data_IF_511383308395
#
_entry.id   IF_511383308395
#
_cell.length_a   1.000
_cell.length_b   1.000
_cell.length_c   1.000
_cell.angle_alpha   90.00
_cell.angle_beta   90.00
_cell.angle_gamma   90.00
#
_symmetry.space_group_name_H-M   'P 1'
#
loop_
_entity.id
_entity.type
_entity.pdbx_description
1 polymer ?
#
# COMPACT_ATOMS: atom_id res chain seq x y z
N UNK A 1 19.51 0.69 4.61
CA UNK A 1 20.37 1.46 3.82
C UNK A 1 19.02 2.10 2.89
N UNK A 2 17.84 1.63 3.13
CA UNK A 2 16.86 2.11 2.14
C UNK A 2 16.44 3.72 2.27
N UNK A 3 16.87 4.22 4.15
CA UNK A 3 16.23 5.29 3.63
C UNK A 3 16.91 6.79 3.73
N UNK A 4 18.07 6.71 2.63
CA UNK A 4 19.10 7.66 2.29
C UNK A 4 18.45 7.79 0.65
N UNK A 5 17.29 7.73 0.31
CA UNK A 5 17.43 7.69 -1.44
C UNK A 5 16.31 8.72 -1.89
N UNK A 6 15.56 9.15 -0.64
CA UNK A 6 14.51 10.34 -1.23
C UNK A 6 14.72 12.22 -0.62
N UNK A 7 15.50 12.32 -0.63
CA UNK A 7 16.24 13.59 0.20
C UNK A 7 17.28 14.34 -0.78
N UNK A 8 16.26 13.93 -2.37
CA UNK A 8 17.50 15.34 -3.57
C UNK A 8 16.21 15.69 -4.25
N UNK A 9 15.24 16.25 -3.95
CA UNK A 9 14.79 17.72 -5.01
C UNK A 9 14.80 18.56 -4.49
N UNK A 10 15.77 19.51 -5.51
CA UNK A 10 15.58 20.82 -5.80
C UNK A 10 15.82 22.15 -4.79
N UNK A 11 16.91 22.33 -4.53
CA UNK A 11 17.45 23.33 -3.94
C UNK A 11 17.68 24.06 -5.53
N UNK A 12 17.03 25.28 -6.19
CA UNK A 12 16.89 26.20 -7.37
C UNK A 12 18.01 27.55 -6.59
N UNK A 13 19.20 27.72 -7.37
CA UNK A 13 20.38 28.30 -6.92
C UNK A 13 19.35 29.80 -7.62
N UNK A 14 18.46 31.17 -7.65
CA UNK A 14 18.55 31.72 -7.72
C UNK A 14 20.18 32.72 -8.29
N UNK A 15 20.19 32.58 -9.18
CA UNK A 15 21.11 34.13 -9.92
C UNK A 15 20.92 35.42 -9.81
N UNK A 16 21.82 36.39 -9.44
CA UNK A 16 21.35 37.60 -9.42
C UNK A 16 21.22 38.52 -10.75
N UNK A 17 20.59 39.33 -11.58
CA UNK A 17 19.99 40.03 -12.21
C UNK A 17 21.28 40.86 -12.95
N UNK A 18 20.74 41.40 -14.06
CA UNK A 18 20.94 42.62 -15.12
C UNK A 18 20.20 43.10 -15.66
N UNK A 19 20.66 44.18 -14.76
CA UNK A 19 19.59 45.63 -14.74
C UNK A 19 20.02 46.07 -16.45
N UNK A 20 19.11 46.16 -17.16
CA UNK A 20 19.09 46.77 -18.43
C UNK A 20 18.17 48.36 -18.50
N UNK A 21 18.88 49.59 -18.93
CA UNK A 21 17.98 50.94 -19.09
C UNK A 21 17.03 50.78 -19.89
N UNK A 22 15.88 51.87 -19.97
CA UNK A 22 15.08 51.91 -21.02
C UNK A 22 15.33 52.82 -22.17
N UNK A 23 15.11 52.82 -23.00
CA UNK A 23 14.45 53.28 -24.31
C UNK A 23 13.39 53.87 -24.55
N UNK A 24 12.95 54.97 -24.72
CA UNK A 24 11.68 55.61 -24.86
C UNK A 24 11.60 55.11 -26.32
N UNK A 25 10.72 54.93 -26.60
CA UNK A 25 9.81 55.41 -28.01
C UNK A 25 8.19 55.59 -28.13
N UNK A 26 7.84 56.39 -28.97
CA UNK A 26 6.62 57.17 -28.88
C UNK A 26 5.31 56.21 -28.98
N UNK A 27 4.00 56.58 -28.27
CA UNK A 27 3.17 56.22 -28.93
C UNK A 27 1.90 56.02 -29.65
N UNK A 28 1.13 54.88 -29.42
CA UNK A 28 0.11 54.38 -30.46
C UNK A 28 -1.29 53.80 -29.11
N UNK A 29 -2.40 55.35 -29.27
CA UNK A 29 -3.22 54.88 -28.41
C UNK A 29 -4.03 53.53 -28.75
N UNK A 30 -4.19 52.29 -27.53
CA UNK A 30 -5.14 51.26 -27.71
C UNK A 30 -6.12 51.30 -26.91
N UNK A 31 -7.40 51.67 -27.33
CA UNK A 31 -8.84 51.41 -26.55
C UNK A 31 -8.35 49.97 -25.83
N UNK A 32 -8.85 50.81 -24.15
CA UNK A 32 -8.45 49.21 -23.50
C UNK A 32 -10.15 48.93 -23.54
N UNK A 33 -10.43 47.47 -24.11
CA UNK A 33 -11.84 47.07 -24.34
C UNK A 33 -11.48 46.55 -22.61
N UNK A 34 -12.15 46.51 -21.04
CA UNK A 34 -12.10 46.08 -20.16
C UNK A 34 -13.01 45.01 -20.55
N UNK A 35 -12.24 43.55 -20.51
CA UNK A 35 -13.07 42.17 -20.25
C UNK A 35 -12.75 42.00 -18.43
N UNK A 36 -13.51 41.81 -17.92
CA UNK A 36 -13.70 41.43 -16.09
C UNK A 36 -14.06 40.03 -16.69
N UNK A 37 -13.39 39.40 -16.35
CA UNK A 37 -13.41 38.12 -16.19
C UNK A 37 -14.70 37.48 -15.54
N UNK A 38 -15.80 36.69 -16.06
CA UNK A 38 -16.75 36.27 -15.08
C UNK A 38 -16.56 35.03 -14.72
N UNK A 39 -16.78 35.09 -13.04
CA UNK A 39 -16.90 34.50 -12.03
C UNK A 39 -16.98 32.94 -12.72
N UNK A 40 -15.99 32.18 -12.43
CA UNK A 40 -15.63 30.55 -12.36
C UNK A 40 -16.15 30.03 -11.53
N UNK A 41 -17.56 30.03 -11.96
CA UNK A 41 -18.32 28.78 -10.82
C UNK A 41 -17.86 27.33 -10.60
N UNK A 42 -17.21 27.70 -9.51
CA UNK A 42 -16.79 26.38 -9.22
C UNK A 42 -18.06 25.27 -9.17
N UNK A 43 -18.25 24.62 -9.96
CA UNK A 43 -19.10 23.50 -9.99
C UNK A 43 -19.01 22.71 -8.90
N UNK A 44 -19.62 22.41 -7.91
CA UNK A 44 -19.41 21.45 -6.63
C UNK A 44 -20.11 20.29 -7.56
N UNK A 45 -18.78 19.26 -7.53
CA UNK A 45 -19.29 17.81 -7.52
C UNK A 45 -20.63 17.40 -6.78
N UNK A 46 -21.46 17.15 -7.60
CA UNK A 46 -22.88 16.62 -6.64
C UNK A 46 -21.91 15.38 -6.55
N UNK A 47 -22.55 14.96 -5.03
CA UNK A 47 -21.81 13.82 -4.11
C UNK A 47 -22.20 12.40 -4.83
N UNK A 48 -21.29 11.93 -5.47
CA UNK A 48 -21.77 10.70 -5.84
C UNK A 48 -22.18 9.93 -5.22
N UNK A 49 -23.91 9.04 -5.11
CA UNK A 49 -23.83 8.37 -4.51
C UNK A 49 -23.19 6.83 -4.12
N UNK A 50 -22.61 6.48 -3.39
CA UNK A 50 -21.99 5.56 -3.00
C UNK A 50 -22.81 4.36 -3.84
N UNK A 51 -21.65 3.60 -4.27
CA UNK A 51 -22.48 2.56 -5.82
C UNK A 51 -22.41 1.39 -5.07
N UNK A 52 -22.26 1.22 -3.60
CA UNK A 52 -22.58 0.21 -2.84
C UNK A 52 -22.99 0.47 -1.34
N UNK A 53 -24.92 0.99 -1.33
CA UNK A 53 -25.48 1.16 -0.45
C UNK A 53 -25.47 -0.13 0.16
N UNK A 54 -24.51 0.08 1.47
CA UNK A 54 -24.61 -1.38 2.31
C UNK A 54 -23.32 -2.03 2.91
N UNK A 55 -22.18 -1.61 2.22
CA UNK A 55 -20.71 -1.90 2.93
C UNK A 55 -20.70 -1.40 4.20
N UNK A 56 -20.98 -2.40 5.34
CA UNK A 56 -21.10 -2.18 6.51
C UNK A 56 -19.47 -2.63 6.73
N UNK A 57 -18.54 -1.20 7.32
CA UNK A 57 -16.95 -1.96 8.01
C UNK A 57 -16.02 -0.39 8.04
N UNK A 58 -15.00 -0.40 8.30
CA UNK A 58 -14.30 0.41 8.21
C UNK A 58 -13.11 -0.11 7.33
N UNK A 59 -12.07 0.60 6.82
CA UNK A 59 -10.97 0.81 6.28
C UNK A 59 -10.04 1.80 7.17
N UNK A 60 -9.48 1.21 7.16
CA UNK A 60 -8.07 2.04 8.39
C UNK A 60 -7.01 2.03 7.01
N UNK A 61 -6.00 3.58 7.44
CA UNK A 61 -5.17 3.58 6.36
C UNK A 61 -3.95 4.66 7.41
N UNK A 62 -3.31 3.60 7.25
CA UNK A 62 -2.14 4.51 7.89
C UNK A 62 -1.08 5.74 7.27
N UNK A 63 -0.95 6.97 8.21
CA UNK A 63 -0.38 8.10 7.25
C UNK A 63 1.07 8.42 7.99
N UNK A 64 2.27 7.99 7.24
CA UNK A 64 3.19 7.34 7.41
C UNK A 64 3.98 8.64 7.65
N UNK A 65 3.59 9.80 7.98
CA UNK A 65 4.81 11.31 7.83
C UNK A 65 4.30 11.67 8.95
N UNK A 66 2.32 11.88 8.98
CA UNK A 66 1.66 12.03 10.43
C UNK A 66 2.02 11.55 11.58
N UNK A 67 2.23 10.14 11.66
CA UNK A 67 2.29 9.07 12.78
C UNK A 67 0.98 9.01 13.41
N UNK A 68 -0.02 8.63 12.14
CA UNK A 68 -1.47 8.52 12.55
C UNK A 68 -2.17 7.50 11.85
N UNK A 69 -3.04 7.36 11.90
CA UNK A 69 -3.93 6.21 11.29
C UNK A 69 -5.54 6.79 11.38
N UNK A 70 -6.34 6.70 9.84
CA UNK A 70 -7.02 7.24 9.42
C UNK A 70 -8.40 6.09 9.42
N UNK A 71 -9.02 6.22 10.13
CA UNK A 71 -10.51 5.62 9.93
C UNK A 71 -11.44 5.75 9.20
N UNK A 72 -11.87 5.06 8.02
CA UNK A 72 -12.68 5.69 7.00
C UNK A 72 -13.87 4.85 7.00
N UNK A 73 -15.17 5.34 6.99
CA UNK A 73 -16.52 4.68 6.86
C UNK A 73 -16.82 3.95 5.47
N UNK A 74 -16.71 2.95 5.55
CA UNK A 74 -16.83 2.10 4.27
C UNK A 74 -17.82 2.19 3.17
N UNK A 75 -18.63 2.52 4.14
CA UNK A 75 -20.00 3.15 2.98
C UNK A 75 -20.50 4.26 2.68
N UNK A 76 -19.56 5.10 3.72
CA UNK A 76 -19.70 6.46 2.93
C UNK A 76 -18.71 7.38 2.45
N UNK A 77 -17.22 7.07 2.57
CA UNK A 77 -16.37 7.20 2.46
C UNK A 77 -15.91 8.02 2.55
N UNK A 78 -16.17 8.48 4.25
CA UNK A 78 -15.97 9.45 5.32
C UNK A 78 -14.84 9.12 6.36
N UNK A 79 -13.71 9.94 6.09
CA UNK A 79 -13.13 10.04 7.50
C UNK A 79 -13.77 10.51 8.65
N UNK A 80 -13.88 8.98 9.54
CA UNK A 80 -14.91 9.12 10.95
C UNK A 80 -13.78 9.41 11.77
N UNK A 81 -12.05 8.98 12.16
CA UNK A 81 -11.54 9.17 13.06
C UNK A 81 -10.19 9.68 12.43
N UNK A 82 -9.20 10.31 12.85
CA UNK A 82 -7.64 10.50 12.55
C UNK A 82 -6.95 9.92 13.93
N UNK A 83 -6.31 8.91 14.63
CA UNK A 83 -5.65 8.71 15.76
C UNK A 83 -4.12 8.31 15.65
N UNK A 84 -3.42 8.79 16.90
CA UNK A 84 -2.13 8.30 16.98
C UNK A 84 -1.74 7.15 16.78
N UNK A 85 -1.17 6.79 15.55
CA UNK A 85 -0.61 5.43 15.88
C UNK A 85 0.62 4.45 16.16
N UNK A 86 1.38 5.75 16.61
CA UNK A 86 3.17 5.51 16.34
C UNK A 86 3.98 6.20 15.40
N UNK A 87 5.16 6.08 15.58
CA UNK A 87 6.36 6.48 14.80
C UNK A 87 6.60 5.95 13.23
N UNK A 88 6.06 6.46 12.67
CA UNK A 88 6.29 6.25 10.46
C UNK A 88 5.61 4.56 10.70
N UNK A 89 4.02 5.09 10.60
CA UNK A 89 3.64 3.90 10.78
C UNK A 89 3.22 3.03 9.09
N UNK A 90 3.74 1.81 8.86
CA UNK A 90 3.17 1.68 7.55
C UNK A 90 2.19 0.21 7.14
N UNK A 91 2.41 -1.07 7.59
CA UNK A 91 1.84 -2.18 7.11
C UNK A 91 0.50 -2.10 8.09
N UNK A 92 -0.36 -2.58 8.03
CA UNK A 92 -1.47 -2.96 8.99
C UNK A 92 -2.32 -3.98 8.78
N UNK A 93 -2.98 -4.90 9.91
CA UNK A 93 -3.64 -5.79 9.35
C UNK A 93 -5.26 -5.27 10.74
N UNK A 94 -6.14 -5.56 10.02
CA UNK A 94 -7.67 -5.96 11.17
C UNK A 94 -7.81 -7.57 11.20
N UNK A 95 -8.09 -7.88 12.86
CA UNK A 95 -8.40 -9.21 13.19
C UNK A 95 -9.71 -9.73 12.76
N UNK A 96 -10.04 -10.86 11.99
CA UNK A 96 -11.41 -11.21 11.64
C UNK A 96 -12.50 -11.01 12.57
N UNK A 97 -12.66 -10.73 13.72
CA UNK A 97 -13.84 -10.12 14.28
C UNK A 97 -14.00 -8.76 14.58
N UNK A 98 -12.70 -7.67 13.57
CA UNK A 98 -12.94 -6.38 13.30
C UNK A 98 -12.76 -5.66 14.61
N UNK A 99 -12.31 -6.39 16.06
CA UNK A 99 -11.98 -6.26 17.29
C UNK A 99 -10.49 -4.90 17.35
N UNK A 100 -9.10 -5.31 16.25
CA UNK A 100 -8.18 -5.33 16.72
C UNK A 100 -7.72 -4.52 14.90
N UNK A 101 -7.04 -3.67 15.43
CA UNK A 101 -5.99 -3.49 14.10
C UNK A 101 -4.43 -3.47 14.70
N UNK A 102 -3.77 -4.16 14.23
CA UNK A 102 -1.97 -4.22 14.19
C UNK A 102 -0.97 -3.41 13.52
N UNK A 103 -1.23 -2.31 13.89
CA UNK A 103 0.23 -2.01 13.24
C UNK A 103 1.49 -1.34 13.17
N UNK A 104 2.10 -1.71 12.27
CA UNK A 104 3.34 -2.03 12.06
C UNK A 104 4.16 -0.64 12.19
N UNK A 105 4.88 -0.45 13.28
CA UNK A 105 6.30 1.21 13.59
C UNK A 105 7.02 1.12 13.09
N UNK A 106 7.67 1.50 11.64
CA UNK A 106 8.63 1.36 11.15
C UNK A 106 10.29 2.08 12.12
N UNK A 107 9.84 3.38 12.48
CA UNK A 107 10.40 4.78 13.11
C UNK A 107 10.84 3.96 14.33
N UNK A 108 10.35 2.72 15.18
CA UNK A 108 10.43 2.66 16.80
C UNK A 108 10.53 1.21 17.08
N UNK A 109 10.07 0.25 16.39
CA UNK A 109 10.72 -0.85 16.17
C UNK A 109 9.58 -1.91 17.38
N UNK A 110 7.93 -1.05 17.00
CA UNK A 110 7.16 -1.54 17.75
C UNK A 110 5.96 -2.07 16.37
N UNK A 111 4.99 -2.94 17.19
CA UNK A 111 3.73 -2.98 16.53
C UNK A 111 2.50 -2.29 18.01
N UNK A 112 1.88 -1.04 16.93
CA UNK A 112 0.59 -1.09 18.09
C UNK A 112 -0.64 -1.55 17.58
N UNK A 113 -1.30 -1.98 18.61
CA UNK A 113 -2.52 -2.58 18.95
C UNK A 113 -4.02 -2.05 19.19
N UNK A 114 -4.33 -0.72 18.18
CA UNK A 114 -5.93 -0.33 18.37
C UNK A 114 -6.53 -1.06 18.81
N UNK A 115 -7.71 -0.87 19.58
CA UNK A 115 -8.89 -1.23 20.27
C UNK A 115 -10.12 -0.24 19.03
N UNK A 116 -10.62 -0.92 17.78
CA UNK A 116 -11.35 -0.51 17.04
C UNK A 116 -12.85 0.13 17.97
N UNK A 117 -13.29 -0.68 18.92
CA UNK A 117 -14.79 0.12 19.81
C UNK A 117 -14.41 1.60 19.72
N UNK A 118 -13.17 2.14 20.79
CA UNK A 118 -12.75 3.47 20.99
C UNK A 118 -11.58 3.72 20.17
N UNK A 119 -11.29 2.91 19.57
CA UNK A 119 -10.49 4.32 18.56
C UNK A 119 -8.96 4.42 19.20
N UNK A 120 -8.47 3.41 20.16
CA UNK A 120 -7.44 4.03 21.38
C UNK A 120 -6.28 2.85 21.02
N UNK A 121 -5.39 3.57 21.27
CA UNK A 121 -3.73 2.55 21.16
C UNK A 121 -3.70 1.57 22.74
N UNK A 122 -4.51 0.52 22.90
CA UNK A 122 -4.53 -0.51 24.05
C UNK A 122 -2.56 -0.95 24.32
N UNK A 123 -2.54 -1.61 23.50
CA UNK A 123 -0.99 -2.18 23.42
C UNK A 123 0.15 -1.75 22.60
N UNK A 124 1.30 -2.26 23.12
CA UNK A 124 2.30 -2.04 21.86
C UNK A 124 3.29 -3.31 22.18
N UNK A 125 3.44 -3.49 21.46
CA UNK A 125 4.37 -5.12 21.11
C UNK A 125 5.82 -4.18 20.69
N UNK A 126 6.92 -4.71 21.43
CA UNK A 126 8.04 -4.54 20.82
C UNK A 126 8.92 -6.05 20.07
N UNK A 127 9.38 -5.91 18.40
CA UNK A 127 9.53 -6.13 17.65
C UNK A 127 11.08 -6.15 17.32
N UNK A 128 11.49 -6.69 15.95
CA UNK A 128 12.88 -6.32 15.45
C UNK A 128 12.61 -4.69 14.70
N UNK A 129 13.85 -4.37 14.13
CA UNK A 129 13.98 -3.05 13.67
C UNK A 129 13.40 -2.57 12.36
N UNK A 130 12.85 -1.72 12.31
CA UNK A 130 11.93 -1.25 11.23
C UNK A 130 10.82 -2.20 10.71
N UNK A 131 9.95 -2.55 11.43
CA UNK A 131 8.78 -3.25 11.03
C UNK A 131 8.11 -2.84 9.90
N UNK A 132 8.07 -3.19 9.08
CA UNK A 132 7.09 -2.89 7.68
C UNK A 132 5.80 -3.38 7.23
N UNK A 133 6.23 -4.70 6.65
CA UNK A 133 4.62 -5.59 6.42
C UNK A 133 4.28 -6.56 7.40
N UNK A 134 2.68 -7.07 7.36
CA UNK A 134 2.07 -7.42 8.64
C UNK A 134 1.09 -8.61 7.78
N UNK A 135 1.33 -9.56 8.25
CA UNK A 135 0.31 -10.55 7.74
C UNK A 135 -0.39 -11.53 8.74
N UNK A 136 -1.85 -11.58 8.91
CA UNK A 136 -2.81 -12.19 9.83
C UNK A 136 -2.65 -13.79 9.40
N UNK A 137 -2.66 -14.96 10.39
CA UNK A 137 -3.09 -15.92 10.17
C UNK A 137 -4.22 -16.23 9.43
N UNK A 138 -5.10 -16.58 8.92
CA UNK A 138 -6.02 -17.42 8.04
C UNK A 138 -7.20 -18.09 9.87
N UNK A 139 -6.70 -18.30 10.73
CA UNK A 139 -7.34 -18.92 12.28
C UNK A 139 -7.56 -17.18 13.32
N UNK A 140 -7.03 -16.33 12.65
CA UNK A 140 -6.44 -14.85 13.23
C UNK A 140 -5.38 -15.18 14.11
N UNK A 141 -4.95 -16.17 15.17
CA UNK A 141 -4.43 -16.42 16.27
C UNK A 141 -2.64 -16.07 16.39
N UNK A 142 -2.24 -15.70 14.96
CA UNK A 142 -0.51 -15.36 14.49
C UNK A 142 -0.79 -14.25 13.74
N UNK A 143 0.26 -12.85 14.72
CA UNK A 143 0.87 -12.47 13.15
C UNK A 143 1.85 -12.19 13.05
N UNK A 144 2.37 -12.01 12.18
CA UNK A 144 3.65 -12.35 11.58
C UNK A 144 4.14 -10.56 11.01
N UNK A 145 5.27 -10.37 11.00
CA UNK A 145 5.28 -8.78 11.03
C UNK A 145 6.96 -8.99 10.24
N UNK A 146 7.39 -8.64 9.45
CA UNK A 146 8.70 -8.41 8.60
C UNK A 146 9.02 -7.14 8.93
N UNK A 147 10.60 -7.17 9.73
CA UNK A 147 11.45 -6.19 10.24
C UNK A 147 12.69 -6.08 9.07
N UNK A 148 13.03 -5.49 8.59
CA UNK A 148 13.40 -5.17 7.19
C UNK A 148 15.10 -4.72 7.55
N UNK A 149 15.36 -4.10 8.80
CA UNK A 149 16.60 -3.89 9.09
C UNK A 149 16.98 -4.99 9.87
N UNK A 150 16.43 -6.10 10.77
CA UNK A 150 16.92 -7.33 11.51
C UNK A 150 16.85 -8.09 10.21
N UNK A 151 16.02 -7.79 8.82
CA UNK A 151 16.28 -9.72 8.46
C UNK A 151 15.48 -10.77 9.41
N UNK A 152 14.60 -10.46 9.67
CA UNK A 152 13.77 -11.23 10.64
C UNK A 152 11.76 -11.21 10.38
N UNK A 153 12.05 -12.17 10.86
CA UNK A 153 10.19 -12.03 10.91
C UNK A 153 9.57 -12.38 12.53
N UNK A 154 9.15 -11.33 12.99
CA UNK A 154 8.23 -11.75 14.45
C UNK A 154 6.98 -12.18 14.19
N UNK A 155 6.62 -13.34 15.35
CA UNK A 155 5.64 -14.32 15.39
C UNK A 155 4.75 -13.60 16.57
N UNK A 156 3.89 -13.00 16.58
CA UNK A 156 2.96 -12.45 17.71
C UNK A 156 1.90 -13.03 17.82
N UNK A 157 1.26 -13.97 18.79
CA UNK A 157 0.51 -14.57 19.41
C UNK A 157 -0.36 -13.49 19.99
N UNK A 158 -1.65 -13.34 18.92
CA UNK A 158 -2.95 -12.47 19.02
C UNK A 158 -4.03 -12.27 20.27
N UNK A 159 -3.84 -13.43 21.08
CA UNK A 159 -4.14 -13.23 22.17
C UNK A 159 -3.54 -12.86 23.35
N UNK A 160 -2.53 -12.74 23.67
CA UNK A 160 -1.77 -12.35 24.63
C UNK A 160 -1.13 -11.21 23.96
N UNK A 161 -0.93 -10.43 22.84
CA UNK A 161 -0.09 -9.69 21.90
C UNK A 161 1.53 -9.93 22.87
N UNK A 162 2.52 -11.38 22.54
CA UNK A 162 3.83 -11.44 22.87
C UNK A 162 3.90 -12.02 21.62
N UNK A 163 5.51 -11.44 21.10
CA UNK A 163 6.09 -11.92 20.85
C UNK A 163 6.72 -13.21 20.60
N UNK A 164 6.55 -14.35 20.00
CA UNK A 164 6.77 -16.37 20.62
C UNK A 164 7.29 -16.61 19.47
N UNK A 165 8.03 -16.09 18.29
CA UNK A 165 9.25 -16.57 18.14
C UNK A 165 9.53 -15.39 17.03
N UNK A 166 11.35 -15.41 16.60
CA UNK A 166 11.57 -14.62 15.42
C UNK A 166 12.72 -15.30 14.57
N UNK A 167 11.90 -15.22 13.56
CA UNK A 167 12.71 -16.11 12.49
C UNK A 167 13.68 -15.55 11.50
N UNK A 168 14.79 -15.76 11.21
CA UNK A 168 15.88 -15.44 10.14
C UNK A 168 15.51 -15.44 9.29
N UNK A 169 15.09 -14.25 7.92
CA UNK A 169 14.56 -14.56 6.84
C UNK A 169 15.67 -14.21 5.89
N UNK A 170 15.34 -13.64 4.28
CA UNK A 170 16.42 -13.25 3.62
C UNK A 170 16.89 -11.45 3.78
N UNK A 171 17.45 -10.51 3.12
CA UNK A 171 17.64 -9.94 3.11
C UNK A 171 16.75 -8.58 3.49
N UNK A 172 16.25 -7.27 4.05
CA UNK A 172 15.50 -6.37 3.71
C UNK A 172 13.92 -6.87 3.45
N UNK A 173 13.41 -7.53 4.51
CA UNK A 173 11.82 -8.60 4.39
C UNK A 173 11.36 -7.29 4.62
N UNK A 174 10.01 -7.43 3.11
CA UNK A 174 9.41 -6.01 3.08
C UNK A 174 7.92 -6.17 3.70
N UNK A 175 7.47 -7.37 2.89
CA UNK A 175 5.88 -7.33 2.86
C UNK A 175 5.88 -9.18 3.03
N UNK A 176 4.65 -9.64 3.77
CA UNK A 176 4.55 -11.26 4.30
C UNK A 176 2.47 -11.54 3.99
N UNK A 177 2.97 -12.52 3.19
CA UNK A 177 1.49 -13.01 3.24
C UNK A 177 1.36 -14.52 3.60
N UNK A 178 0.01 -15.08 3.83
CA UNK A 178 0.13 -16.16 4.72
C UNK A 178 -1.08 -17.23 3.40
N UNK A 179 -0.47 -18.71 3.56
CA UNK A 179 -1.37 -19.26 2.79
C UNK A 179 -2.50 -19.39 2.99
N UNK A 180 -3.67 -20.03 2.30
CA UNK A 180 -5.48 -19.62 3.27
C UNK A 180 -5.62 -20.71 3.54
N UNK A 181 -4.65 -21.85 4.01
CA UNK A 181 -5.02 -22.84 4.79
C UNK A 181 -4.35 -22.68 5.80
N UNK A 182 -3.34 -21.33 6.21
CA UNK A 182 -2.34 -21.02 7.18
C UNK A 182 -1.08 -21.87 7.53
N UNK A 183 -1.02 -22.82 6.40
CA UNK A 183 0.39 -24.24 7.07
C UNK A 183 1.46 -23.09 6.49
N UNK A 184 1.69 -21.85 5.56
CA UNK A 184 2.81 -21.60 5.00
C UNK A 184 2.84 -19.93 4.93
N UNK A 185 3.95 -19.29 5.26
CA UNK A 185 4.31 -17.68 5.40
C UNK A 185 5.15 -17.25 4.21
N UNK A 186 4.56 -16.61 3.45
CA UNK A 186 5.58 -15.93 2.45
C UNK A 186 5.94 -14.99 2.47
N UNK A 187 7.52 -14.94 2.40
CA UNK A 187 8.01 -13.17 2.79
C UNK A 187 8.57 -13.02 1.74
N UNK A 188 8.57 -11.60 1.22
CA UNK A 188 9.20 -11.16 0.28
C UNK A 188 10.47 -9.87 0.87
N UNK A 189 11.75 -10.90 0.39
CA UNK A 189 12.64 -10.45 0.72
C UNK A 189 13.73 -9.70 -0.26
N UNK A 190 13.29 -8.03 -0.51
CA UNK A 190 14.07 -6.91 -1.05
C UNK A 190 15.08 -7.24 -1.83
N UNK A 191 16.11 -7.11 -0.43
CA UNK A 191 17.95 -7.35 -0.55
C UNK A 191 18.12 -8.68 -0.97
N UNK A 192 17.37 -9.47 -1.06
CA UNK A 192 17.68 -11.08 -1.54
C UNK A 192 17.24 -12.17 -3.04
N UNK A 193 16.50 -10.92 -3.94
CA UNK A 193 15.46 -11.09 -4.31
C UNK A 193 14.46 -12.93 -4.34
N UNK A 194 14.57 -13.15 -3.78
CA UNK A 194 13.65 -14.35 -3.05
C UNK A 194 12.02 -14.17 -2.37
N UNK A 195 11.23 -15.16 -1.88
CA UNK A 195 10.60 -15.44 -0.91
C UNK A 195 10.77 -16.59 0.11
N UNK A 196 11.00 -15.92 0.93
CA UNK A 196 11.14 -17.06 2.16
C UNK A 196 9.88 -17.47 2.51
N UNK A 197 9.84 -18.82 2.83
CA UNK A 197 8.95 -19.53 2.48
C UNK A 197 8.70 -20.76 3.88
N UNK A 198 8.20 -19.69 4.77
CA UNK A 198 7.87 -20.60 6.54
C UNK A 198 6.73 -21.38 6.44
N UNK A 199 7.20 -22.55 7.33
CA UNK A 199 6.38 -23.46 7.94
C UNK A 199 6.05 -22.68 9.61
N UNK A 200 4.64 -22.84 9.23
CA UNK A 200 4.05 -22.25 10.39
C UNK A 200 3.54 -23.07 12.15
N UNK A 201 3.90 -24.26 11.49
CA UNK A 201 3.47 -24.92 12.75
C UNK A 201 5.23 -24.97 13.30
N UNK A 202 6.54 -25.40 12.36
CA UNK A 202 7.46 -25.15 12.60
C UNK A 202 8.34 -23.89 13.21
N UNK A 203 7.72 -23.16 12.55
CA UNK A 203 8.38 -21.50 12.94
C UNK A 203 9.71 -21.98 12.22
N UNK A 204 9.83 -22.41 11.28
CA UNK A 204 11.09 -22.09 10.35
C UNK A 204 11.07 -22.02 8.67
N UNK A 205 11.96 -21.05 8.17
CA UNK A 205 12.07 -21.38 6.90
C UNK A 205 12.53 -22.79 6.31
N UNK A 206 11.34 -23.39 5.24
CA UNK A 206 11.34 -24.20 4.78
C UNK A 206 12.31 -24.43 3.76
N UNK A 207 12.10 -23.47 3.02
CA UNK A 207 13.05 -23.51 1.37
C UNK A 207 11.72 -21.51 1.26
N UNK A 208 13.72 -21.41 -0.25
CA UNK A 208 13.18 -20.34 -0.83
C UNK A 208 12.98 -20.38 -2.15
N UNK A 209 12.17 -19.34 -2.33
CA UNK A 209 11.59 -19.30 -3.79
C UNK A 209 12.13 -17.90 -4.76
N UNK A 210 12.93 -18.07 -6.10
CA UNK A 210 13.06 -16.90 -7.00
C UNK A 210 11.87 -16.53 -7.02
N UNK A 211 12.31 -14.40 -6.82
CA UNK A 211 10.65 -13.95 -6.94
C UNK A 211 11.38 -12.81 -7.43
N UNK A 212 12.74 -12.14 -8.51
CA UNK A 212 13.11 -11.59 -9.42
C UNK A 212 13.99 -10.54 -8.43
N UNK A 213 14.34 -9.43 -8.71
CA UNK A 213 15.14 -8.61 -8.62
C UNK A 213 15.03 -7.86 -7.59
N UNK A 214 13.80 -6.89 -6.70
CA UNK A 214 13.79 -5.99 -5.54
C UNK A 214 12.28 -6.92 -5.14
N UNK A 215 11.94 -8.17 -4.94
CA UNK A 215 10.47 -8.32 -4.65
C UNK A 215 10.16 -7.64 -3.32
N UNK A 216 9.04 -6.94 -3.32
CA UNK A 216 8.12 -5.80 -2.22
C UNK A 216 6.98 -6.85 -1.77
N UNK A 217 6.08 -6.40 -2.91
CA UNK A 217 4.70 -7.06 -2.21
C UNK A 217 4.67 -8.96 -2.80
N UNK A 218 3.52 -9.02 -1.97
CA UNK A 218 3.61 -10.39 -2.16
C UNK A 218 1.97 -11.00 -1.44
N UNK A 219 1.42 -11.29 -2.84
CA UNK A 219 -0.16 -12.13 -2.24
C UNK A 219 -0.24 -13.75 -3.10
N UNK A 220 -1.01 -14.45 -1.94
CA UNK A 220 -0.93 -15.98 -2.09
C UNK A 220 -2.90 -15.63 -3.11
N UNK A 221 -2.67 -16.67 -3.94
CA UNK A 221 -3.89 -16.81 -4.41
C UNK A 221 -4.95 -17.68 -3.72
N UNK A 222 -5.89 -17.36 -4.08
CA UNK A 222 -7.07 -18.27 -2.90
C UNK A 222 -7.06 -19.53 -3.04
N UNK A 223 -6.68 -20.51 -4.24
CA UNK A 223 -6.69 -21.73 -4.21
C UNK A 223 -5.29 -22.27 -4.03
N UNK A 224 -4.22 -20.84 -3.02
CA UNK A 224 -3.03 -21.64 -2.70
C UNK A 224 -1.87 -22.20 -3.60
N UNK A 225 -1.96 -22.13 -4.97
CA UNK A 225 -1.18 -22.70 -5.79
C UNK A 225 -0.28 -21.95 -6.24
N UNK A 226 -0.54 -20.07 -6.48
CA UNK A 226 0.38 -18.96 -7.18
C UNK A 226 0.64 -18.38 -6.36
N UNK A 227 1.79 -17.73 -6.27
CA UNK A 227 2.25 -16.16 -5.38
C UNK A 227 2.46 -15.31 -6.91
N UNK A 228 1.66 -14.42 -5.99
CA UNK A 228 1.93 -13.15 -7.14
C UNK A 228 2.98 -12.20 -6.35
N UNK A 229 3.60 -11.75 -6.95
CA UNK A 229 4.72 -11.07 -6.38
C UNK A 229 5.08 -9.56 -7.26
N UNK A 230 5.08 -8.60 -6.58
CA UNK A 230 5.62 -7.25 -7.27
C UNK A 230 7.16 -7.47 -7.52
N UNK A 231 7.71 -7.03 -8.23
CA UNK A 231 9.53 -6.79 -8.47
C UNK A 231 9.58 -5.49 -9.40
N UNK A 232 9.74 -4.68 -8.14
CA UNK A 232 9.81 -2.78 -8.12
C UNK A 232 10.69 -3.24 -9.25
N UNK A 233 11.95 -3.40 -9.17
CA UNK A 233 13.55 -2.93 -9.84
C UNK A 233 12.83 -4.34 -11.44
N UNK A 234 12.39 -5.42 -11.51
CA UNK A 234 11.95 -5.65 -12.37
C UNK A 234 10.87 -5.25 -13.29
N UNK A 235 10.70 -4.09 -13.00
CA UNK A 235 9.13 -3.74 -13.20
C UNK A 235 8.22 -4.78 -14.36
N UNK A 236 7.40 -5.80 -13.26
CA UNK A 236 7.14 -6.68 -13.46
C UNK A 236 6.51 -7.58 -12.44
N UNK A 237 5.26 -7.99 -12.70
CA UNK A 237 4.36 -9.02 -11.59
C UNK A 237 4.81 -10.14 -11.91
N UNK A 238 5.48 -11.35 -10.80
CA UNK A 238 6.30 -12.81 -11.06
C UNK A 238 4.79 -13.34 -10.78
N UNK A 239 4.13 -14.51 -11.20
CA UNK A 239 3.20 -15.27 -10.99
C UNK A 239 3.97 -16.65 -10.92
N UNK A 240 4.30 -16.70 -9.73
CA UNK A 240 5.34 -18.04 -9.07
C UNK A 240 4.54 -19.14 -8.61
N UNK A 241 4.66 -20.41 -9.21
CA UNK A 241 4.08 -21.33 -9.06
C UNK A 241 4.51 -22.28 -7.60
N UNK A 242 4.03 -22.52 -6.32
CA UNK A 242 4.42 -22.49 -5.20
C UNK A 242 5.01 -24.14 -4.93
N UNK A 243 4.17 -24.98 -5.67
CA UNK A 243 4.92 -26.03 -5.59
C UNK A 243 6.67 -26.25 -6.32
N UNK A 244 6.35 -25.98 -7.19
CA UNK A 244 7.62 -25.99 -8.54
C UNK A 244 8.40 -24.95 -7.87
N UNK A 245 8.32 -23.46 -7.87
CA UNK A 245 9.36 -22.16 -7.82
C UNK A 245 9.11 -21.73 -9.27
N UNK A 246 8.31 -22.21 -10.35
CA UNK A 246 8.59 -21.89 -11.81
C UNK A 246 7.59 -20.52 -11.89
N UNK A 247 8.26 -19.36 -11.96
CA UNK A 247 7.77 -17.98 -12.41
C UNK A 247 7.39 -17.79 -13.78
N UNK A 248 6.54 -17.25 -13.83
CA UNK A 248 5.98 -16.24 -15.33
C UNK A 248 6.09 -15.07 -15.12
N UNK A 249 6.71 -14.11 -15.91
CA UNK A 249 6.68 -12.43 -15.69
C UNK A 249 5.36 -11.93 -16.35
N UNK A 250 4.81 -11.13 -15.85
CA UNK A 250 3.55 -10.47 -16.33
C UNK A 250 4.63 -8.99 -16.32
N UNK A 251 4.57 -8.20 -17.22
CA UNK A 251 5.01 -6.74 -17.69
C UNK A 251 3.71 -6.01 -16.62
N UNK A 252 4.59 -5.10 -16.36
CA UNK A 252 3.12 -3.69 -15.92
C UNK A 252 3.43 -2.68 -15.42
N UNK A 253 3.32 -1.42 -15.14
CA UNK A 253 4.07 -0.28 -15.09
C UNK A 253 4.98 -0.64 -14.10
N UNK A 254 5.68 0.62 -14.62
CA UNK A 254 7.50 0.99 -13.49
C UNK A 254 7.08 1.34 -12.09
N UNK A 255 7.94 0.48 -11.70
CA UNK A 255 7.63 0.58 -9.99
C UNK A 255 6.63 -0.28 -9.41
N UNK A 256 6.33 -1.12 -10.06
CA UNK A 256 5.54 -2.15 -8.86
C UNK A 256 5.78 -2.34 -7.67
N UNK A 257 4.70 -2.22 -6.80
CA UNK A 257 5.11 -2.03 -5.46
C UNK A 257 4.11 -3.14 -4.49
N UNK A 258 2.80 -3.03 -4.39
CA UNK A 258 1.93 -3.90 -4.10
C UNK A 258 1.63 -4.24 -5.16
N UNK A 259 0.71 -6.07 -4.52
CA UNK A 259 0.01 -6.45 -5.56
C UNK A 259 -0.78 -7.70 -4.94
N UNK A 260 -2.47 -7.34 -4.89
CA UNK A 260 -3.42 -8.23 -4.56
C UNK A 260 -3.93 -9.36 -5.69
N UNK A 261 -4.52 -10.23 -5.22
CA UNK A 261 -5.18 -11.41 -5.65
C UNK A 261 -6.86 -11.09 -5.49
N UNK A 262 -7.51 -10.98 -5.98
CA UNK A 262 -8.89 -10.99 -6.09
C UNK A 262 -9.89 -12.25 -5.75
N UNK A 263 -10.62 -12.34 -4.70
CA UNK A 263 -11.55 -12.85 -3.58
C UNK A 263 -11.48 -14.35 -5.20
N UNK A 264 -12.27 -14.11 -6.21
CA UNK A 264 -12.45 -15.43 -6.52
C UNK A 264 -10.95 -15.97 -7.70
N UNK A 265 -10.07 -15.19 -7.37
CA UNK A 265 -8.80 -15.48 -8.08
C UNK A 265 -8.43 -15.43 -9.57
N UNK A 266 -9.49 -14.75 -9.80
CA UNK A 266 -9.63 -14.86 -11.45
C UNK A 266 -8.66 -13.37 -11.91
N UNK A 267 -8.45 -12.54 -10.82
CA UNK A 267 -7.75 -11.32 -11.41
C UNK A 267 -6.80 -11.53 -10.29
N UNK A 268 -5.40 -10.39 -10.89
CA UNK A 268 -4.90 -9.69 -9.65
C UNK A 268 -4.22 -8.53 -9.93
N UNK A 269 -4.12 -7.53 -8.97
CA UNK A 269 -4.05 -6.26 -8.97
C UNK A 269 -2.38 -5.96 -8.75
N UNK A 270 -2.11 -4.74 -9.58
CA UNK A 270 -0.58 -4.34 -9.02
C UNK A 270 -0.68 -3.04 -9.08
N UNK A 271 -0.02 -1.98 -7.97
CA UNK A 271 0.10 -0.72 -7.94
C UNK A 271 1.52 -0.87 -8.55
N UNK A 272 1.60 0.54 -9.35
CA UNK A 272 2.37 1.02 -10.40
C UNK A 272 2.80 2.00 -10.28
N UNK A 273 3.52 2.98 -9.37
CA UNK A 273 4.32 3.97 -8.70
C UNK A 273 4.35 5.33 -10.09
N UNK A 274 5.54 4.81 -10.86
CA UNK A 274 5.51 5.58 -11.59
C UNK A 274 4.83 6.20 -12.46
N UNK A 275 3.56 5.44 -13.39
CA UNK A 275 2.63 6.30 -14.00
C UNK A 275 1.68 6.21 -13.54
N UNK A 276 1.34 6.32 -12.06
CA UNK A 276 0.07 6.80 -11.18
C UNK A 276 -1.02 5.63 -11.24
N UNK A 277 -1.05 4.07 -11.32
CA UNK A 277 -2.11 3.33 -11.75
C UNK A 277 -2.13 1.96 -11.23
N UNK A 278 -3.13 1.02 -11.58
CA UNK A 278 -3.18 -0.06 -11.42
C UNK A 278 -3.31 -0.70 -12.50
N UNK A 279 -2.27 -1.74 -12.50
CA UNK A 279 -2.56 -3.06 -13.38
C UNK A 279 -3.43 -4.00 -13.25
N UNK A 280 -4.33 -4.34 -13.50
CA UNK A 280 -5.25 -5.66 -13.89
C UNK A 280 -4.82 -6.80 -14.81
N UNK A 281 -4.47 -7.69 -13.73
CA UNK A 281 -3.59 -9.21 -14.34
C UNK A 281 -4.56 -9.93 -14.35
N UNK A 282 -5.34 -10.45 -15.16
CA UNK A 282 -6.49 -11.73 -15.53
C UNK A 282 -5.27 -13.07 -15.04
N UNK A 283 -5.21 -13.93 -14.05
CA UNK A 283 -4.49 -15.07 -13.45
C UNK A 283 -4.87 -15.73 -13.93
N UNK A 284 -5.34 -16.12 -15.39
CA UNK A 284 -5.31 -17.44 -16.44
C UNK A 284 -4.01 -17.37 -17.35
N UNK A 285 -4.19 -16.30 -17.89
CA UNK A 285 -3.57 -15.95 -19.20
C UNK A 285 -2.00 -14.83 -19.43
N UNK A 286 -1.97 -14.77 -17.40
CA UNK A 286 -0.68 -14.14 -16.69
C UNK A 286 -0.14 -12.77 -17.56
N UNK A 287 -1.54 -11.97 -18.39
CA UNK A 287 -1.53 -10.71 -19.09
C UNK A 287 -2.18 -9.83 -18.60
N UNK A 288 -1.82 -8.36 -18.57
CA UNK A 288 -2.32 -7.53 -18.00
C UNK A 288 -3.38 -7.07 -18.69
N UNK A 289 -4.99 -6.81 -18.31
CA UNK A 289 -6.34 -7.20 -19.37
C UNK A 289 -6.77 -5.68 -19.29
N UNK A 290 -6.38 -4.68 -18.50
CA UNK A 290 -6.88 -3.65 -18.30
C UNK A 290 -5.84 -2.36 -17.71
N UNK A 291 -5.99 -1.10 -17.41
CA UNK A 291 -4.92 -0.21 -16.74
C UNK A 291 -6.17 0.72 -15.89
N UNK A 292 -6.21 1.07 -14.58
CA UNK A 292 -6.76 1.98 -13.54
C UNK A 292 -5.73 2.89 -13.72
N UNK A 293 -6.42 4.38 -14.32
CA UNK A 293 -5.39 5.68 -13.90
C UNK A 293 -5.79 6.01 -12.42
N UNK A 294 -5.47 6.18 -11.61
CA UNK A 294 -5.37 7.03 -10.22
C UNK A 294 -5.47 8.36 -10.38
N UNK A 295 -4.11 8.77 -11.28
CA UNK A 295 -3.98 10.22 -11.42
C UNK A 295 -2.83 10.77 -11.95
N UNK A 296 -2.10 11.52 -12.27
CA UNK A 296 -0.95 12.13 -12.56
C UNK A 296 0.35 11.75 -12.74
N UNK A 297 1.28 11.66 -12.86
CA UNK A 297 2.18 11.07 -12.46
C UNK A 297 2.90 11.64 -10.71
N UNK A 298 3.39 11.01 -9.68
CA UNK A 298 3.66 11.76 -8.36
C UNK A 298 2.43 11.04 -7.67
N UNK A 299 1.25 10.91 -8.14
CA UNK A 299 0.39 10.32 -7.34
C UNK A 299 0.83 8.86 -6.18
N UNK A 300 2.08 8.46 -7.19
CA UNK A 300 2.09 7.45 -6.34
C UNK A 300 1.56 6.25 -5.48
N UNK A 301 0.78 5.30 -5.71
CA UNK A 301 -0.03 4.53 -5.98
C UNK A 301 0.69 3.53 -4.84
N UNK A 302 0.32 3.48 -3.76
CA UNK A 302 1.29 2.36 -2.71
C UNK A 302 0.76 1.10 -2.51
N UNK A 303 -0.23 0.57 -1.36
CA UNK A 303 -0.19 -0.04 -0.88
C UNK A 303 -1.77 -0.60 -1.82
N UNK A 304 -2.54 -1.75 -1.98
CA UNK A 304 -3.92 -2.01 -2.43
C UNK A 304 -4.32 -3.20 -1.03
N UNK A 305 -5.30 -2.82 -0.72
CA UNK A 305 -6.54 -4.00 -0.54
C UNK A 305 -7.89 -4.65 -1.40
N UNK A 306 -8.17 -5.64 -1.59
CA UNK A 306 -9.22 -6.06 -2.40
C UNK A 306 -10.42 -6.78 -1.78
N UNK A 307 -11.25 -6.48 -1.95
CA UNK A 307 -12.54 -6.91 -1.56
C UNK A 307 -13.59 -7.68 -2.80
N UNK A 308 -14.85 -8.11 -2.33
CA UNK A 308 -16.21 -8.71 -3.29
C UNK A 308 -16.48 -7.03 -3.28
N UNK A 309 -16.52 -6.15 -2.73
CA UNK A 309 -17.13 -4.78 -2.86
C UNK A 309 -16.32 -3.35 -3.48
N UNK A 310 -14.77 -3.27 -3.48
CA UNK A 310 -14.12 -2.60 -3.61
C UNK A 310 -12.48 -3.13 -3.54
N UNK A 311 -11.95 -2.05 -4.34
CA UNK A 311 -10.14 -1.97 -4.19
C UNK A 311 -10.26 -0.73 -3.25
N UNK A 312 -9.33 -0.95 -2.47
CA UNK A 312 -8.90 0.47 -1.95
C UNK A 312 -6.92 0.86 -2.01
N UNK A 313 -6.95 1.97 -3.08
CA UNK A 313 -5.67 2.01 -3.11
C UNK A 313 -4.93 3.18 -1.88
N UNK A 314 -4.26 3.00 -1.09
CA UNK A 314 -3.35 4.37 -0.97
C UNK A 314 -2.07 5.21 -2.26
N UNK A 315 -2.71 6.81 -2.18
CA UNK A 315 -1.69 7.20 -3.19
C UNK A 315 -0.91 8.18 -2.42
N UNK A 316 0.55 7.54 -2.25
CA UNK A 316 1.50 8.27 -1.26
C UNK A 316 1.78 9.24 -1.31
N UNK A 317 1.97 9.62 -2.64
CA UNK A 317 2.19 11.12 -3.10
C UNK A 317 1.11 12.61 -3.52
N UNK A 318 -0.01 11.59 -3.43
CA UNK A 318 -1.08 12.62 -3.33
C UNK A 318 -1.71 12.63 -2.09
N UNK A 319 -1.63 11.95 -1.06
CA UNK A 319 -2.22 12.33 0.39
C UNK A 319 -3.89 11.98 0.11
N UNK A 320 -4.12 10.42 -0.68
CA UNK A 320 -5.33 10.44 -1.04
C UNK A 320 -5.23 8.80 -0.27
N UNK A 321 -6.55 8.03 -0.34
CA UNK A 321 -7.45 6.91 -0.99
C UNK A 321 -7.98 6.95 -2.01
N UNK A 322 -7.60 5.93 -2.86
CA UNK A 322 -8.76 5.98 -4.06
C UNK A 322 -9.12 4.50 -3.86
N UNK A 323 -10.33 4.85 -4.07
CA UNK A 323 -11.69 3.05 -3.97
C UNK A 323 -12.25 3.14 -5.40
N UNK A 324 -12.37 2.20 -5.77
CA UNK A 324 -12.64 1.73 -7.10
C UNK A 324 -13.28 0.03 -7.28
N UNK A 325 -14.38 0.21 -8.14
CA UNK A 325 -15.42 -1.11 -7.99
C UNK A 325 -14.94 -1.73 -9.09
N UNK A 326 -14.59 -3.18 -8.19
CA UNK A 326 -14.07 -4.35 -9.31
C UNK A 326 -14.56 -4.57 -10.35
N UNK A 327 -15.96 -4.42 -10.54
CA UNK A 327 -16.64 -4.84 -11.89
C UNK A 327 -16.64 -4.19 -12.73
N UNK A 328 -16.32 -2.89 -12.78
CA UNK A 328 -16.31 -1.56 -13.40
C UNK A 328 -15.02 -1.32 -13.98
N UNK A 329 -13.72 -1.84 -13.07
CA UNK A 329 -12.50 -1.16 -12.59
C UNK A 329 -12.26 1.08 -12.97
N UNK A 330 -13.46 1.02 -12.47
CA UNK A 330 -13.90 2.67 -12.38
C UNK A 330 -13.17 3.47 -10.63
N UNK A 331 -12.78 4.21 -11.39
CA UNK A 331 -12.68 4.98 -9.36
C UNK A 331 -14.00 5.80 -8.81
N UNK A 332 -14.33 4.86 -7.90
CA UNK A 332 -15.83 5.87 -7.21
C UNK A 332 -15.54 6.63 -6.38
N UNK A 333 -14.65 6.80 -5.81
CA UNK A 333 -14.55 7.97 -4.63
C UNK A 333 -12.86 7.82 -4.37
N UNK A 334 -12.66 9.11 -4.35
CA UNK A 334 -11.20 9.67 -3.49
C UNK A 334 -11.37 10.14 -2.46
N UNK A 335 -10.58 9.99 -1.51
CA UNK A 335 -10.89 10.03 -0.13
C UNK A 335 -9.25 11.57 0.43
N UNK A 336 -9.57 12.16 0.85
CA UNK A 336 -8.36 12.99 0.84
C UNK A 336 -8.11 12.48 2.76
N UNK A 337 -6.54 12.19 2.61
CA UNK A 337 -6.21 11.37 3.89
C UNK A 337 -4.96 12.17 4.62
N UNK A 338 -4.21 12.00 5.45
CA UNK A 338 -2.96 12.61 5.91
C UNK A 338 -1.62 12.38 5.19
N UNK A 339 -0.44 12.73 5.00
CA UNK A 339 0.45 12.62 4.75
C UNK A 339 1.43 11.45 4.54
N UNK A 340 2.18 11.17 3.27
CA UNK A 340 2.31 9.88 2.98
C UNK A 340 1.48 8.37 3.38
N UNK A 341 0.09 8.46 3.11
CA UNK A 341 -0.85 6.99 3.09
C UNK A 341 -0.02 5.93 2.58
N UNK A 342 0.12 5.06 3.64
CA UNK A 342 1.01 3.64 3.39
C UNK A 342 0.57 2.61 3.27
N UNK A 343 -0.23 1.71 4.27
CA UNK A 343 -0.76 0.95 4.45
C UNK A 343 -2.45 0.72 4.19
N UNK A 344 -3.44 0.02 4.25
CA UNK A 344 -4.64 0.20 3.79
C UNK A 344 -5.05 -1.59 4.66
N UNK A 345 -6.36 -1.57 5.30
CA UNK A 345 -6.82 -2.92 5.38
C UNK A 345 -8.08 -2.20 6.04
N UNK A 346 -9.51 -3.67 5.56
CA UNK A 346 -10.92 -3.72 5.89
C UNK A 346 -11.06 -4.45 6.78
N UNK A 347 -12.29 -4.08 8.05
CA UNK A 347 -12.96 -5.19 8.48
C UNK A 347 -14.30 -5.12 8.11
#
# INVERSE_FOLDING_TARGET
MFSALWTRVGSGRRRPGRTLRPVLAAGIGVLLISCTPAPVHKQSAAPVAPVHAGASGRVYVTNQQDNTLSVIDAGTYKVVATVPAGVAPEGLAVTKDGRHVYIANSGSARVSVLDTANNKIGKTVTVGKSPTGVGLSPDGKSLYVTNGSSNTVSVIDTRTNRVVATIPVGKSPVNVALSPDGGSAYVANSGSGNLSVIDTSTRRVARKLSAGRSPVGVAIAPDGKSAYVADEVGKQVLAVAIRTGKATAVQVGEGPFDVAVGPDGHVAYSTDLGPGNVSVIDTSSHRVSATIALGPPGTDPFNLEVTNEAIYVTNQGAGTLTVIDPASHKVVATVTLGDSPYGVAVS
#
